data_IF_685111384489
#
_entry.id   IF_685111384489
#
_cell.length_a   1.000
_cell.length_b   1.000
_cell.length_c   1.000
_cell.angle_alpha   90.00
_cell.angle_beta   90.00
_cell.angle_gamma   90.00
#
_symmetry.space_group_name_H-M   'P 1'
#
loop_
_entity.id
_entity.type
_entity.pdbx_description
1 polymer ?
#
# COMPACT_ATOMS: atom_id res chain seq x y z
N UNK A 1 48.60 -61.52 31.97
CA UNK A 1 46.99 -62.04 32.54
C UNK A 1 46.67 -60.58 32.55
N UNK A 2 45.01 -60.81 32.72
CA UNK A 2 44.66 -61.41 31.64
C UNK A 2 42.98 -60.63 31.78
N UNK A 3 42.46 -61.09 30.61
CA UNK A 3 41.06 -60.31 30.40
C UNK A 3 39.95 -60.29 31.23
N UNK A 4 39.18 -59.44 31.27
CA UNK A 4 37.62 -59.61 30.73
C UNK A 4 36.97 -58.65 30.06
N UNK A 5 36.64 -57.90 29.13
CA UNK A 5 35.45 -57.52 28.83
C UNK A 5 34.00 -58.21 29.00
N UNK A 6 32.95 -57.40 29.44
CA UNK A 6 31.53 -57.82 29.62
C UNK A 6 30.79 -56.84 29.18
N UNK A 7 30.77 -56.42 28.43
CA UNK A 7 28.91 -56.21 28.10
C UNK A 7 28.25 -55.66 28.63
N UNK A 8 27.98 -54.24 28.13
CA UNK A 8 26.64 -52.82 28.66
C UNK A 8 26.05 -53.31 27.53
N UNK A 9 24.88 -53.83 27.45
CA UNK A 9 23.86 -53.68 26.47
C UNK A 9 23.31 -51.93 26.35
N UNK A 10 23.31 -51.86 24.64
CA UNK A 10 23.11 -50.65 24.06
C UNK A 10 21.44 -51.04 24.06
N UNK A 11 20.77 -50.16 24.87
CA UNK A 11 19.31 -50.42 24.54
C UNK A 11 18.88 -49.45 23.79
N UNK A 12 18.80 -50.19 22.52
CA UNK A 12 18.33 -49.57 21.11
C UNK A 12 16.39 -49.53 21.68
N UNK A 13 15.82 -48.36 21.80
CA UNK A 13 14.91 -47.82 21.32
C UNK A 13 14.72 -46.34 22.10
N UNK A 14 13.77 -45.16 21.36
CA UNK A 14 12.51 -45.23 20.27
C UNK A 14 12.80 -44.00 19.53
N UNK A 15 11.92 -44.10 18.15
CA UNK A 15 11.75 -43.15 17.60
C UNK A 15 12.58 -42.13 17.61
N UNK A 16 12.84 -41.54 16.73
CA UNK A 16 12.98 -40.23 15.87
C UNK A 16 11.62 -40.30 15.74
N UNK A 17 10.82 -39.33 16.81
CA UNK A 17 9.54 -38.81 16.26
C UNK A 17 10.07 -37.71 15.36
N UNK A 18 9.10 -38.16 14.28
CA UNK A 18 8.86 -37.07 13.24
C UNK A 18 8.44 -35.63 13.83
N UNK A 19 9.54 -34.54 13.84
CA UNK A 19 8.95 -33.12 14.07
C UNK A 19 8.29 -32.89 13.03
N UNK A 20 6.98 -32.75 13.29
CA UNK A 20 6.34 -32.57 11.90
C UNK A 20 6.61 -31.12 11.41
N UNK A 21 7.58 -31.04 10.31
CA UNK A 21 8.07 -29.96 9.66
C UNK A 21 7.05 -29.18 9.27
N UNK A 22 5.56 -27.71 9.82
CA UNK A 22 4.82 -27.58 8.86
C UNK A 22 5.58 -26.35 8.51
N UNK A 23 5.44 -26.95 6.66
CA UNK A 23 5.47 -26.03 5.86
C UNK A 23 5.31 -24.74 6.22
N UNK A 24 5.92 -23.62 6.56
CA UNK A 24 5.67 -21.71 6.09
C UNK A 24 3.95 -21.86 4.95
N UNK A 25 3.24 -21.27 5.95
CA UNK A 25 2.14 -20.93 5.13
C UNK A 25 2.29 -20.02 3.59
N UNK A 26 1.96 -20.66 2.73
CA UNK A 26 2.05 -19.83 1.35
C UNK A 26 1.89 -18.67 1.84
N UNK A 27 2.52 -17.91 0.93
CA UNK A 27 2.19 -16.00 1.09
C UNK A 27 1.76 -16.00 0.16
N UNK A 28 1.28 -14.33 -0.10
CA UNK A 28 0.34 -14.03 -1.50
C UNK A 28 2.24 -13.62 -2.16
N UNK A 29 1.59 -13.69 -3.50
CA UNK A 29 2.34 -13.36 -4.22
C UNK A 29 1.75 -12.54 -5.90
N UNK A 30 2.60 -11.57 -6.40
CA UNK A 30 2.08 -10.85 -7.13
C UNK A 30 1.53 -11.71 -8.33
N UNK A 31 0.30 -11.09 -8.80
CA UNK A 31 -0.54 -12.08 -9.55
C UNK A 31 -0.02 -11.95 -10.98
N UNK A 32 0.15 -12.73 -12.04
CA UNK A 32 0.41 -13.11 -13.44
C UNK A 32 -0.11 -12.38 -14.22
N UNK A 33 -0.10 -11.40 -14.69
CA UNK A 33 -0.70 -10.81 -16.11
C UNK A 33 -0.81 -11.64 -17.27
N UNK A 34 -2.02 -12.22 -18.15
CA UNK A 34 -2.26 -13.40 -19.38
C UNK A 34 -2.75 -12.45 -20.34
N UNK A 35 -3.12 -10.82 -20.03
CA UNK A 35 -3.63 -10.22 -21.27
C UNK A 35 -2.28 -9.81 -22.26
N UNK A 36 -2.46 -9.30 -23.44
CA UNK A 36 -1.74 -8.99 -24.28
C UNK A 36 -0.81 -7.89 -23.90
N UNK A 37 0.28 -8.34 -24.74
CA UNK A 37 1.42 -6.62 -24.25
C UNK A 37 0.37 -4.96 -25.40
N UNK A 38 -0.32 -5.21 -26.00
CA UNK A 38 -1.41 -4.13 -27.03
C UNK A 38 -2.17 -4.18 -25.85
N UNK A 39 -2.41 -4.88 -25.07
CA UNK A 39 -3.60 -4.53 -24.14
C UNK A 39 -2.92 -4.04 -23.22
N UNK A 40 -2.00 -3.84 -22.37
CA UNK A 40 -1.10 -3.09 -21.54
C UNK A 40 -0.62 -1.84 -21.95
N UNK A 41 -0.09 -1.98 -23.34
CA UNK A 41 0.10 0.12 -23.77
C UNK A 41 -1.07 0.37 -24.01
N UNK A 42 -1.95 -0.36 -24.41
CA UNK A 42 -3.28 0.40 -24.57
C UNK A 42 -3.72 1.41 -23.01
N UNK A 43 -3.45 0.79 -21.83
CA UNK A 43 -3.59 0.98 -20.33
C UNK A 43 -2.64 2.32 -20.54
N UNK A 44 -1.58 2.17 -20.36
CA UNK A 44 -0.17 2.89 -20.58
C UNK A 44 -0.79 4.29 -21.53
N UNK A 45 -0.78 4.30 -22.54
CA UNK A 45 -1.86 5.49 -23.34
C UNK A 45 -2.79 6.28 -23.46
N UNK A 46 -3.82 5.54 -22.21
CA UNK A 46 -4.34 6.39 -21.48
C UNK A 46 -4.07 6.72 -20.20
N UNK A 47 -3.16 6.00 -19.93
CA UNK A 47 -2.80 6.56 -18.45
C UNK A 47 -2.01 7.88 -18.60
N UNK A 48 -1.11 7.56 -19.64
CA UNK A 48 -0.21 8.79 -19.92
C UNK A 48 -1.07 10.31 -20.44
N UNK A 49 -2.42 9.85 -21.12
CA UNK A 49 -3.40 11.12 -21.47
C UNK A 49 -4.01 11.54 -20.46
N UNK A 50 -4.55 10.50 -19.38
CA UNK A 50 -5.54 11.17 -18.33
C UNK A 50 -4.24 12.26 -17.38
N UNK A 51 -3.00 11.98 -17.19
CA UNK A 51 -2.32 12.59 -16.74
C UNK A 51 -1.71 13.82 -17.59
N UNK A 52 -1.66 14.01 -18.58
CA UNK A 52 -1.49 14.82 -19.83
C UNK A 52 -2.59 16.03 -19.27
N UNK A 53 -3.53 15.41 -19.26
CA UNK A 53 -4.91 16.20 -19.21
C UNK A 53 -5.48 16.81 -17.92
N UNK A 54 -4.92 16.09 -16.73
CA UNK A 54 -5.02 16.77 -15.43
C UNK A 54 -4.02 17.68 -15.78
N UNK A 55 -2.73 17.64 -15.86
CA UNK A 55 -1.59 18.86 -16.01
C UNK A 55 -1.66 20.02 -17.33
N UNK A 56 -2.91 20.10 -18.05
CA UNK A 56 -3.46 20.86 -18.89
C UNK A 56 -4.46 21.78 -18.74
N UNK A 57 -5.27 20.86 -17.34
CA UNK A 57 -6.14 21.90 -16.61
C UNK A 57 -5.58 22.44 -15.28
N UNK A 58 -4.56 21.66 -14.67
CA UNK A 58 -3.95 22.02 -13.18
C UNK A 58 -2.17 22.17 -13.12
N UNK A 59 -2.29 23.46 -12.41
CA UNK A 59 -0.55 23.58 -12.62
C UNK A 59 0.24 22.78 -11.30
N UNK A 60 -0.28 22.84 -10.24
CA UNK A 60 -0.14 22.74 -9.19
C UNK A 60 -0.66 21.21 -8.42
N UNK A 61 -1.22 20.26 -9.23
CA UNK A 61 -1.34 18.79 -8.88
C UNK A 61 -0.32 18.53 -8.08
N UNK A 62 -0.97 18.08 -6.52
CA UNK A 62 -0.08 17.17 -6.06
C UNK A 62 -0.75 15.80 -5.77
N UNK A 63 0.42 14.84 -6.06
CA UNK A 63 0.04 13.13 -6.05
C UNK A 63 0.82 12.66 -4.92
N UNK A 64 -0.23 12.11 -3.81
CA UNK A 64 0.37 11.72 -2.51
C UNK A 64 0.37 10.37 -2.76
N UNK A 65 1.66 10.00 -2.58
CA UNK A 65 2.79 8.49 -2.85
C UNK A 65 2.79 7.84 -1.63
N UNK A 66 2.07 6.72 -1.42
CA UNK A 66 2.38 5.89 0.18
C UNK A 66 3.65 5.08 -0.85
N UNK A 67 4.57 5.08 -1.61
CA UNK A 67 4.99 4.42 -2.46
C UNK A 67 5.06 2.43 -2.41
N UNK A 68 3.78 2.36 -2.50
CA UNK A 68 3.33 0.82 -2.61
C UNK A 68 3.31 1.03 -4.18
N UNK A 69 2.74 -0.37 -4.59
CA UNK A 69 3.19 -0.85 -6.29
C UNK A 69 2.20 0.04 -7.06
N UNK A 70 1.11 0.19 -6.69
CA UNK A 70 0.26 1.29 -7.88
C UNK A 70 0.63 3.04 -7.66
N UNK A 71 1.00 3.39 -6.53
CA UNK A 71 1.81 4.59 -6.36
C UNK A 71 3.40 4.87 -7.38
N UNK A 72 3.59 3.52 -7.34
CA UNK A 72 5.33 3.51 -8.16
C UNK A 72 4.70 3.49 -9.76
N UNK A 73 3.73 3.15 -9.97
CA UNK A 73 3.04 2.91 -11.68
C UNK A 73 2.78 4.51 -11.78
N UNK A 74 2.36 5.67 -11.15
CA UNK A 74 2.07 6.88 -11.42
C UNK A 74 3.08 7.56 -11.09
N UNK A 75 3.92 7.31 -10.38
CA UNK A 75 5.08 8.26 -9.60
C UNK A 75 5.88 7.75 -11.30
N UNK A 76 6.27 6.79 -11.50
CA UNK A 76 6.87 6.60 -12.79
C UNK A 76 6.32 7.01 -14.35
N UNK A 77 5.03 7.13 -14.46
CA UNK A 77 4.19 7.89 -15.04
C UNK A 77 4.34 8.93 -15.24
N UNK A 78 4.48 9.90 -14.11
CA UNK A 78 4.49 11.07 -14.21
C UNK A 78 6.37 11.43 -14.45
N UNK A 79 7.23 10.71 -13.56
CA UNK A 79 9.14 11.36 -13.83
C UNK A 79 8.63 11.08 -15.59
N UNK A 80 8.55 10.08 -16.36
CA UNK A 80 8.73 10.04 -17.84
C UNK A 80 7.72 10.77 -18.51
N UNK A 81 6.87 10.77 -18.00
CA UNK A 81 5.99 12.06 -18.88
C UNK A 81 6.46 13.19 -19.80
N UNK A 82 5.85 14.05 -20.29
CA UNK A 82 6.02 15.25 -20.81
C UNK A 82 6.84 16.14 -19.99
N UNK A 83 7.19 17.22 -20.34
CA UNK A 83 7.19 18.40 -19.61
C UNK A 83 6.44 18.90 -19.24
N UNK A 84 5.05 19.22 -19.74
CA UNK A 84 3.95 19.98 -18.69
C UNK A 84 3.56 19.14 -17.82
N UNK A 85 3.34 17.95 -17.40
CA UNK A 85 3.60 16.71 -16.23
C UNK A 85 4.32 16.78 -15.50
N UNK A 86 5.51 16.50 -15.86
CA UNK A 86 6.63 16.86 -14.83
C UNK A 86 6.69 18.24 -14.32
N UNK A 87 6.44 18.74 -14.75
CA UNK A 87 6.19 20.70 -14.09
C UNK A 87 4.95 20.85 -13.38
N UNK A 88 3.30 20.13 -13.62
CA UNK A 88 2.61 20.30 -13.58
C UNK A 88 1.93 19.30 -11.98
N UNK A 89 2.33 18.14 -11.50
CA UNK A 89 2.45 17.27 -11.24
C UNK A 89 3.30 16.97 -9.92
N UNK A 90 3.30 17.59 -8.73
CA UNK A 90 4.07 16.84 -7.66
C UNK A 90 4.24 16.43 -6.85
N UNK A 91 4.97 15.06 -7.06
CA UNK A 91 4.96 13.47 -6.29
C UNK A 91 5.57 14.04 -4.70
N UNK A 92 4.49 13.55 -3.85
CA UNK A 92 4.62 13.66 -2.37
C UNK A 92 4.50 12.63 -1.57
N UNK A 93 5.51 12.30 -0.19
CA UNK A 93 4.87 11.08 0.40
C UNK A 93 4.52 11.26 1.90
N UNK A 94 4.32 10.96 2.79
CA UNK A 94 3.43 10.96 3.58
C UNK A 94 4.41 9.94 4.77
N UNK A 95 5.89 10.87 5.81
CA UNK A 95 6.95 10.33 6.35
C UNK A 95 6.05 10.22 7.77
N UNK A 96 5.42 9.11 8.23
CA UNK A 96 4.73 9.25 9.28
C UNK A 96 5.52 8.83 10.46
N UNK A 97 6.80 8.83 10.78
CA UNK A 97 7.82 8.46 11.90
C UNK A 97 7.17 6.92 12.04
N UNK A 98 6.67 5.88 10.77
CA UNK A 98 6.09 4.51 11.36
C UNK A 98 6.31 3.83 10.22
N UNK A 99 6.73 4.15 9.24
CA UNK A 99 7.13 3.22 7.79
C UNK A 99 8.41 2.05 8.08
N UNK A 100 7.93 1.23 6.92
CA UNK A 100 9.15 0.28 7.37
C UNK A 100 10.08 0.63 6.45
N UNK A 101 11.36 0.31 7.02
CA UNK A 101 12.58 0.28 6.40
C UNK A 101 12.82 0.20 4.71
N UNK A 102 12.40 -0.64 4.39
CA UNK A 102 11.96 -1.38 2.74
C UNK A 102 11.15 0.12 2.07
N UNK A 103 9.88 0.84 3.25
CA UNK A 103 9.51 1.74 2.20
C UNK A 103 9.98 2.67 2.17
N UNK A 104 10.71 2.97 2.95
CA UNK A 104 11.88 4.62 3.24
C UNK A 104 12.96 4.07 1.82
N UNK A 105 13.33 2.79 2.13
CA UNK A 105 14.35 2.27 0.58
C UNK A 105 13.96 2.48 -0.80
N UNK A 106 12.48 2.64 -0.87
CA UNK A 106 12.25 3.09 -2.35
C UNK A 106 12.53 4.40 -2.76
N UNK A 107 12.53 5.25 -1.34
CA UNK A 107 12.83 6.75 -1.77
C UNK A 107 13.89 6.83 -2.52
N UNK A 108 15.20 6.71 -2.02
CA UNK A 108 16.80 6.09 -2.18
C UNK A 108 16.23 5.49 -3.80
N UNK A 109 16.03 4.69 -4.20
CA UNK A 109 15.59 4.08 -5.55
C UNK A 109 15.17 5.07 -6.54
N UNK A 110 13.67 5.63 -6.30
CA UNK A 110 13.19 6.68 -7.22
C UNK A 110 14.51 7.79 -7.20
N UNK A 111 14.97 8.36 -6.23
CA UNK A 111 16.20 9.56 -6.57
C UNK A 111 17.30 8.83 -7.38
N UNK A 112 17.96 7.35 -7.56
CA UNK A 112 19.00 7.07 -7.94
C UNK A 112 18.10 6.52 -9.64
N UNK A 113 17.21 6.52 -10.20
CA UNK A 113 16.64 6.32 -11.03
C UNK A 113 16.69 7.35 -11.71
N UNK A 114 15.34 8.05 -11.37
CA UNK A 114 14.83 8.93 -11.99
C UNK A 114 15.46 10.40 -11.58
N UNK A 115 16.48 10.68 -10.92
CA UNK A 115 16.93 11.91 -10.48
C UNK A 115 16.01 12.83 -9.57
N UNK A 116 15.16 12.16 -9.18
CA UNK A 116 14.03 12.91 -8.75
C UNK A 116 13.95 12.70 -7.00
N UNK A 117 13.65 14.04 -6.30
CA UNK A 117 13.39 13.78 -4.84
C UNK A 117 11.96 13.82 -4.34
N UNK A 118 11.42 12.76 -3.83
CA UNK A 118 9.96 13.08 -3.05
C UNK A 118 10.42 13.58 -2.08
N UNK A 119 9.37 14.87 -2.19
CA UNK A 119 8.67 15.44 -0.46
C UNK A 119 8.39 14.78 0.25
N UNK A 120 8.82 15.00 1.67
CA UNK A 120 8.06 14.17 2.54
C UNK A 120 7.62 14.67 3.52
N UNK A 121 6.47 14.65 3.84
CA UNK A 121 5.74 15.64 5.01
C UNK A 121 5.78 14.66 5.88
N UNK A 122 6.40 15.32 7.09
CA UNK A 122 6.09 14.67 8.72
C UNK A 122 5.17 14.78 9.65
N UNK A 123 4.78 14.30 10.76
CA UNK A 123 4.39 15.22 11.74
C UNK A 123 4.63 15.81 12.29
N UNK A 124 3.68 16.91 12.80
CA UNK A 124 3.96 17.65 14.02
C UNK A 124 4.46 17.22 15.47
N UNK A 125 5.98 17.81 15.87
CA UNK A 125 6.80 16.53 16.54
C UNK A 125 5.87 16.72 17.78
N UNK A 126 5.13 17.56 18.49
CA UNK A 126 4.92 18.09 19.97
C UNK A 126 3.70 17.26 19.81
N UNK A 127 3.02 17.17 18.78
CA UNK A 127 1.29 16.27 18.30
C UNK A 127 1.77 15.11 18.53
N UNK A 128 2.88 14.40 18.18
CA UNK A 128 3.33 12.84 18.24
C UNK A 128 3.50 13.03 19.84
N UNK A 129 4.30 13.79 20.27
CA UNK A 129 4.72 13.84 21.61
C UNK A 129 3.59 13.64 22.51
N UNK A 130 2.36 14.14 22.30
CA UNK A 130 1.43 14.51 23.37
C UNK A 130 0.67 13.41 22.95
N UNK A 131 0.51 12.77 21.92
CA UNK A 131 -0.03 11.65 21.66
C UNK A 131 0.97 10.34 22.24
N UNK A 132 1.94 10.27 22.48
CA UNK A 132 3.21 9.56 23.33
C UNK A 132 2.64 9.26 24.64
N UNK A 133 2.49 10.39 25.75
CA UNK A 133 2.70 10.85 26.73
C UNK A 133 1.01 9.90 26.90
N UNK A 134 -0.14 10.06 26.18
CA UNK A 134 -1.45 9.86 26.49
C UNK A 134 -1.70 8.58 26.23
N UNK A 135 -1.30 7.72 25.14
CA UNK A 135 -1.15 6.40 24.96
C UNK A 135 -0.12 5.63 24.81
N UNK A 136 0.60 5.62 24.97
CA UNK A 136 2.25 4.97 24.92
C UNK A 136 2.63 4.87 23.40
N UNK A 137 3.72 4.68 22.70
CA UNK A 137 4.07 3.78 21.56
C UNK A 137 3.14 3.36 20.48
N UNK A 138 2.43 2.38 21.19
CA UNK A 138 1.68 1.54 20.40
C UNK A 138 -0.02 1.92 20.64
N UNK A 139 -0.36 2.77 21.58
CA UNK A 139 -2.18 3.08 22.51
C UNK A 139 -2.95 3.15 21.32
N UNK A 140 -2.35 2.92 19.82
CA UNK A 140 -3.40 2.58 18.38
C UNK A 140 -3.54 1.04 18.48
N UNK A 141 -3.47 -0.05 19.14
CA UNK A 141 -4.26 -1.54 19.36
C UNK A 141 -5.15 -1.30 20.32
N UNK A 142 -4.91 0.14 21.43
CA UNK A 142 -5.86 -0.22 22.72
C UNK A 142 -7.67 0.04 21.94
N UNK A 143 -7.81 1.25 21.05
CA UNK A 143 -8.87 1.55 20.41
C UNK A 143 -8.93 2.24 19.34
N UNK A 144 -9.83 2.06 18.49
CA UNK A 144 -10.31 2.85 17.30
C UNK A 144 -10.02 4.28 17.38
N UNK A 145 -10.54 4.63 17.88
CA UNK A 145 -10.13 6.40 18.52
C UNK A 145 -9.00 7.00 18.45
N UNK A 146 -7.85 5.66 19.49
CA UNK A 146 -6.33 6.00 19.59
C UNK A 146 -5.66 5.47 18.34
N UNK A 147 -6.12 4.81 17.64
CA UNK A 147 -6.05 4.39 16.36
C UNK A 147 -5.83 5.55 14.91
N UNK A 148 -7.46 6.37 15.32
CA UNK A 148 -7.88 7.38 14.42
C UNK A 148 -6.95 8.40 14.81
N UNK A 149 -6.97 8.78 15.89
CA UNK A 149 -5.90 10.15 16.64
C UNK A 149 -4.54 9.83 16.04
N UNK A 150 -4.03 8.89 15.82
CA UNK A 150 -2.43 8.53 15.56
C UNK A 150 -2.34 8.80 13.86
N UNK A 151 -3.34 8.34 13.28
CA UNK A 151 -3.49 8.08 12.09
C UNK A 151 -3.56 9.92 11.55
N UNK A 152 -4.37 10.23 12.41
CA UNK A 152 -5.04 12.00 12.30
C UNK A 152 -3.55 12.80 12.28
N UNK A 153 -3.06 12.55 13.26
CA UNK A 153 -1.54 13.34 13.82
C UNK A 153 -0.41 12.97 12.23
N UNK A 154 -0.43 11.78 12.19
CA UNK A 154 0.84 10.89 11.16
C UNK A 154 0.25 11.00 9.72
N UNK A 155 -0.78 11.31 9.56
CA UNK A 155 -1.08 11.22 8.05
C UNK A 155 -2.20 12.31 7.66
N UNK A 156 -3.19 12.77 8.37
CA UNK A 156 -4.25 13.81 7.94
C UNK A 156 -3.86 14.79 8.05
N UNK A 157 -3.41 15.27 9.11
CA UNK A 157 -2.27 16.50 9.74
C UNK A 157 -1.41 16.75 8.49
N UNK A 158 -0.37 16.40 7.68
CA UNK A 158 0.78 16.10 6.87
C UNK A 158 0.26 16.08 5.41
N UNK A 159 -0.93 15.83 5.12
CA UNK A 159 -1.69 15.08 3.99
C UNK A 159 -2.43 16.77 3.88
N UNK A 160 -2.57 17.67 5.03
CA UNK A 160 -3.39 19.12 4.67
C UNK A 160 -2.69 19.86 4.18
N UNK A 161 -1.27 19.99 4.99
CA UNK A 161 -0.61 20.80 5.15
C UNK A 161 0.33 20.55 3.45
N UNK A 162 0.61 19.18 2.49
CA UNK A 162 0.86 19.01 1.67
C UNK A 162 -0.15 19.78 0.05
N UNK A 163 -1.36 19.82 0.85
CA UNK A 163 -2.58 20.16 0.29
C UNK A 163 -2.63 21.26 -0.17
N UNK A 164 -2.47 22.35 0.97
CA UNK A 164 -3.05 23.45 1.37
C UNK A 164 -3.12 24.75 -0.01
N UNK A 165 -1.85 24.27 -0.87
CA UNK A 165 -1.72 25.10 -2.06
C UNK A 165 -1.88 24.72 -3.38
N UNK A 166 -2.47 22.88 -3.26
CA UNK A 166 -2.77 22.40 -4.66
C UNK A 166 -4.15 23.00 -5.03
N UNK A 167 -4.52 22.58 -6.79
CA UNK A 167 -5.05 22.82 -7.53
C UNK A 167 -5.60 21.66 -7.56
N UNK A 168 -5.42 20.69 -7.45
CA UNK A 168 -5.64 19.40 -7.62
C UNK A 168 -5.38 18.14 -6.80
N UNK A 169 -5.78 17.07 -6.37
CA UNK A 169 -5.10 15.84 -5.68
C UNK A 169 -4.97 14.55 -6.13
N UNK A 170 -4.16 13.39 -6.48
CA UNK A 170 -4.13 12.31 -7.02
C UNK A 170 -3.61 11.58 -6.07
N UNK A 171 -4.22 10.08 -6.52
CA UNK A 171 -4.08 9.03 -5.44
C UNK A 171 -3.81 8.06 -6.48
N UNK A 172 -3.35 6.70 -6.10
CA UNK A 172 -3.33 5.57 -6.54
C UNK A 172 -4.51 4.53 -6.55
N UNK A 173 -5.26 5.19 -5.77
CA UNK A 173 -6.85 4.02 -5.86
C UNK A 173 -7.23 3.64 -6.95
N UNK A 174 -7.69 2.09 -6.59
CA UNK A 174 -8.15 1.41 -7.44
C UNK A 174 -9.10 0.73 -7.01
N UNK A 175 -10.18 0.49 -7.95
CA UNK A 175 -11.53 -0.06 -7.36
C UNK A 175 -10.95 -1.75 -6.87
N UNK A 176 -10.45 -2.64 -7.69
CA UNK A 176 -9.82 -4.03 -6.97
C UNK A 176 -9.28 -3.79 -6.16
N UNK A 177 -8.78 -2.65 -5.26
CA UNK A 177 -8.47 -2.84 -3.53
C UNK A 177 -9.52 -2.96 -2.37
N UNK A 178 -10.35 -3.18 -2.66
CA UNK A 178 -11.51 -2.82 -1.50
C UNK A 178 -13.01 -3.29 -2.09
N UNK A 179 -13.57 -3.74 -1.41
CA UNK A 179 -14.75 -3.72 -1.62
C UNK A 179 -16.11 -2.40 -1.40
N UNK A 180 -15.49 -1.84 -0.83
CA UNK A 180 -16.06 -0.60 -0.76
C UNK A 180 -15.22 0.63 -1.66
N UNK A 181 -14.87 0.55 -3.02
CA UNK A 181 -14.02 0.97 -3.76
C UNK A 181 -14.58 0.22 -5.75
N UNK A 182 -15.71 -0.45 -5.43
CA UNK A 182 -16.13 -0.77 -6.49
C UNK A 182 -16.37 0.27 -7.21
N UNK A 183 -17.07 1.32 -6.79
CA UNK A 183 -17.56 2.34 -8.29
C UNK A 183 -16.87 3.29 -7.88
N UNK A 184 -15.38 3.56 -7.59
CA UNK A 184 -14.20 4.41 -7.28
C UNK A 184 -14.11 5.22 -8.69
N UNK A 185 -14.64 6.56 -9.06
CA UNK A 185 -14.56 7.33 -10.14
C UNK A 185 -12.87 7.96 -10.54
N UNK A 186 -12.92 7.67 -11.53
CA UNK A 186 -11.60 8.77 -12.18
C UNK A 186 -11.14 10.01 -11.58
N UNK A 187 -12.27 11.13 -11.25
CA UNK A 187 -12.47 12.38 -10.79
C UNK A 187 -13.49 12.05 -10.17
N UNK A 188 -13.35 12.86 -8.58
CA UNK A 188 -14.26 13.24 -7.38
C UNK A 188 -13.94 14.59 -6.80
N UNK A 189 -14.98 14.86 -6.14
CA UNK A 189 -15.03 16.23 -5.38
C UNK A 189 -14.19 15.54 -3.66
N UNK A 190 -12.61 16.53 -3.85
CA UNK A 190 -12.09 16.45 -2.43
C UNK A 190 -13.25 17.82 -1.54
N UNK A 191 -14.54 17.37 -1.24
CA UNK A 191 -15.58 17.43 -0.19
C UNK A 191 -14.80 18.88 0.67
N UNK A 192 -13.22 17.92 1.31
CA UNK A 192 -12.91 18.38 3.00
C UNK A 192 -11.79 19.91 2.35
N UNK A 193 -11.47 19.93 1.26
CA UNK A 193 -10.10 21.05 0.17
C UNK A 193 -11.13 21.92 -0.79
N UNK A 194 -12.11 21.54 -1.37
CA UNK A 194 -12.88 21.91 -2.39
C UNK A 194 -12.11 21.84 -3.98
N UNK A 195 -10.73 20.61 -4.04
CA UNK A 195 -9.78 20.07 -4.59
C UNK A 195 -10.33 19.44 -5.55
N UNK A 196 -10.27 19.31 -6.80
CA UNK A 196 -10.53 18.09 -7.53
C UNK A 196 -9.80 17.35 -7.10
N UNK A 197 -9.92 15.22 -7.08
CA UNK A 197 -9.16 14.27 -6.66
C UNK A 197 -9.72 13.18 -7.77
N UNK A 198 -8.27 12.87 -8.09
CA UNK A 198 -8.22 11.55 -9.16
C UNK A 198 -7.47 10.74 -9.10
N UNK A 199 -8.08 9.41 -9.40
CA UNK A 199 -7.70 8.00 -9.40
C UNK A 199 -7.13 7.61 -10.52
N UNK A 200 -6.35 7.77 -11.01
CA UNK A 200 -5.83 7.54 -12.76
C UNK A 200 -5.31 6.45 -12.80
N UNK A 201 -5.65 5.70 -12.20
CA UNK A 201 -5.17 4.27 -12.04
C UNK A 201 -6.93 3.23 -11.50
N UNK A 202 -7.79 3.75 -11.47
CA UNK A 202 -9.52 3.41 -10.75
C UNK A 202 -9.99 2.10 -11.62
N UNK A 203 -9.66 1.97 -12.85
CA UNK A 203 -10.00 1.15 -13.79
C UNK A 203 -8.80 0.42 -13.96
N UNK A 204 -7.94 0.05 -13.52
CA UNK A 204 -6.25 -0.64 -13.64
C UNK A 204 -6.63 -2.15 -12.47
N UNK A 205 -6.49 -3.34 -13.01
CA UNK A 205 -6.12 -4.66 -12.32
C UNK A 205 -5.01 -4.91 -10.80
N UNK A 206 -4.80 -5.46 -10.32
CA UNK A 206 -3.79 -5.60 -9.60
C UNK A 206 -2.32 -6.22 -10.86
N UNK A 207 -3.32 -7.30 -11.73
CA UNK A 207 -1.80 -7.92 -12.67
C UNK A 207 -1.61 -6.83 -13.72
N UNK A 208 -2.38 -5.87 -14.05
CA UNK A 208 -2.29 -5.08 -15.04
C UNK A 208 -0.72 -3.99 -14.20
N UNK A 209 -0.73 -3.59 -12.62
CA UNK A 209 -0.53 -2.99 -12.41
C UNK A 209 1.37 -3.90 -12.27
N UNK A 210 1.14 -4.98 -11.87
CA UNK A 210 2.17 -5.65 -11.93
C UNK A 210 3.14 -5.83 -12.80
N UNK A 211 2.51 -6.07 -13.98
CA UNK A 211 2.94 -5.86 -15.51
C UNK A 211 3.26 -4.94 -15.79
N UNK A 212 2.98 -3.41 -15.59
CA UNK A 212 3.47 -2.13 -15.80
C UNK A 212 5.10 -2.29 -15.34
N UNK A 213 5.05 -2.78 -14.09
CA UNK A 213 6.07 -2.42 -12.83
C UNK A 213 7.35 -3.12 -13.51
N UNK A 214 7.02 -4.18 -14.00
CA UNK A 214 8.31 -5.28 -14.52
C UNK A 214 8.56 -4.95 -15.85
N UNK A 215 7.44 -4.49 -16.68
CA UNK A 215 8.23 -3.87 -17.81
C UNK A 215 8.86 -3.08 -18.05
N UNK A 216 8.68 -1.55 -17.01
CA UNK A 216 9.49 -0.50 -16.99
C UNK A 216 10.38 -0.93 -16.09
N UNK A 217 10.89 -1.76 -15.24
CA UNK A 217 11.73 -2.21 -14.30
C UNK A 217 11.75 -0.60 -13.27
N UNK A 218 10.13 -0.35 -12.96
CA UNK A 218 10.25 0.38 -11.69
C UNK A 218 10.57 -0.34 -10.20
N UNK A 219 11.12 0.59 -9.78
CA UNK A 219 11.63 0.49 -8.19
C UNK A 219 10.17 -0.24 -7.25
N UNK A 220 10.12 -0.90 -6.41
CA UNK A 220 9.21 -1.24 -5.81
C UNK A 220 9.40 -1.61 -4.51
N UNK A 221 8.74 -1.79 -3.73
CA UNK A 221 8.90 -1.85 -2.27
C UNK A 221 9.47 -3.47 -2.01
N UNK A 222 10.45 -4.02 -1.19
CA UNK A 222 11.09 -5.32 -1.24
C UNK A 222 10.43 -6.13 -0.85
N UNK A 223 9.34 -5.32 0.21
CA UNK A 223 8.02 -6.15 1.03
C UNK A 223 7.29 -7.27 0.05
N UNK A 224 6.87 -6.29 -0.98
CA UNK A 224 6.01 -7.42 -1.60
C UNK A 224 6.33 -8.74 -2.16
N UNK A 225 7.42 -9.29 -2.48
CA UNK A 225 8.21 -10.42 -2.51
C UNK A 225 8.33 -11.12 -1.36
N UNK A 226 7.92 -10.37 -0.07
CA UNK A 226 7.84 -11.18 1.52
C UNK A 226 6.39 -11.24 1.45
N UNK A 227 5.55 -10.78 0.72
CA UNK A 227 3.80 -11.10 0.94
C UNK A 227 2.96 -10.16 1.46
N UNK A 228 3.70 -9.22 1.31
CA UNK A 228 2.58 -7.96 1.52
C UNK A 228 2.14 -7.08 0.57
N UNK A 229 1.06 -7.59 -0.05
CA UNK A 229 0.14 -6.97 -1.08
C UNK A 229 -0.07 -5.30 -0.56
N UNK A 230 -0.14 -4.63 0.27
CA UNK A 230 -0.49 -3.63 1.16
C UNK A 230 -0.04 -3.13 2.12
N UNK A 231 1.07 -2.21 1.81
CA UNK A 231 1.89 -1.79 2.95
C UNK A 231 1.46 -0.41 3.93
N UNK A 232 1.91 -0.29 4.40
CA UNK A 232 1.43 1.06 5.32
C UNK A 232 2.24 1.27 6.62
N UNK A 233 1.69 2.02 7.68
CA UNK A 233 3.01 1.75 8.74
C UNK A 233 3.20 0.35 9.01
N UNK A 234 4.60 0.02 9.73
CA UNK A 234 5.24 -0.90 10.62
C UNK A 234 4.21 -1.65 11.23
N UNK A 235 3.96 -1.25 12.44
CA UNK A 235 2.98 -1.86 13.07
C UNK A 235 1.48 -2.05 12.88
N UNK A 236 1.14 -1.57 11.65
CA UNK A 236 -0.16 -1.85 11.27
C UNK A 236 -0.22 -2.83 10.15
N UNK A 237 0.47 -2.87 9.22
CA UNK A 237 0.62 -4.13 8.19
C UNK A 237 1.48 -5.48 8.90
N UNK A 238 0.98 -6.33 8.36
CA UNK A 238 1.58 -7.93 7.97
C UNK A 238 1.66 -8.50 6.66
N UNK A 239 2.39 -9.44 6.12
CA UNK A 239 2.11 -9.98 5.66
C UNK A 239 0.89 -10.95 5.55
N UNK A 240 0.24 -11.23 4.07
CA UNK A 240 -0.52 -12.00 4.36
C UNK A 240 -0.61 -13.55 3.38
N UNK A 241 -1.08 -14.26 3.69
CA UNK A 241 -1.25 -15.84 2.76
C UNK A 241 -1.65 -15.65 1.49
N UNK A 242 -1.76 -16.68 0.72
CA UNK A 242 -2.24 -17.15 -0.52
C UNK A 242 -3.37 -17.29 -0.14
N UNK A 243 -4.52 -16.61 -0.90
CA UNK A 243 -5.94 -16.66 -1.08
C UNK A 243 -6.75 -15.06 0.06
N UNK A 244 -6.16 -14.86 1.03
CA UNK A 244 -6.76 -13.65 2.31
C UNK A 244 -6.85 -12.54 0.85
N UNK A 245 -7.83 -11.80 1.30
CA UNK A 245 -7.60 -10.23 0.74
C UNK A 245 -6.50 -9.78 0.80
N UNK A 246 -6.05 -8.46 -0.31
CA UNK A 246 -4.93 -8.37 -0.33
C UNK A 246 -4.63 -6.84 0.48
N UNK A 247 -5.64 -6.60 1.34
CA UNK A 247 -6.00 -5.68 2.11
C UNK A 247 -5.84 -6.42 3.77
N UNK A 248 -6.37 -7.87 3.76
CA UNK A 248 -5.95 -8.55 5.40
C UNK A 248 -4.93 -8.23 6.06
N UNK A 249 -4.03 -7.63 5.65
CA UNK A 249 -2.67 -7.43 6.48
C UNK A 249 -2.83 -5.67 6.90
N UNK A 250 -3.75 -5.22 6.92
CA UNK A 250 -4.18 -4.04 7.42
C UNK A 250 -4.96 -4.04 8.61
N UNK A 251 -4.65 -3.38 9.58
CA UNK A 251 -5.55 -3.16 10.99
C UNK A 251 -5.93 -4.68 11.27
N UNK A 252 -4.70 -5.47 11.22
CA UNK A 252 -5.25 -7.34 11.43
C UNK A 252 -5.93 -7.63 12.49
N UNK A 253 -5.34 -6.62 13.84
CA UNK A 253 -6.41 -7.30 14.71
C UNK A 253 -7.75 -6.44 15.09
N UNK A 254 -7.97 -5.92 14.51
CA UNK A 254 -9.27 -5.21 13.95
C UNK A 254 -10.48 -5.95 13.39
N UNK A 255 -12.08 -5.73 13.56
CA UNK A 255 -13.31 -6.12 12.45
C UNK A 255 -12.60 -5.57 11.30
N UNK A 256 -12.87 -6.63 10.38
CA UNK A 256 -13.12 -5.79 8.30
C UNK A 256 -13.66 -4.69 8.41
N UNK A 257 -14.84 -4.47 8.78
CA UNK A 257 -15.57 -3.24 9.07
C UNK A 257 -15.00 -1.69 9.39
N UNK A 258 -14.16 -2.11 9.75
CA UNK A 258 -13.33 -0.62 10.33
C UNK A 258 -12.42 -0.64 9.18
N UNK A 259 -11.55 -0.99 8.21
CA UNK A 259 -10.22 -1.52 7.61
C UNK A 259 -9.94 0.06 7.02
N UNK A 260 -10.48 0.67 6.90
CA UNK A 260 -10.23 2.21 5.81
C UNK A 260 -9.37 3.08 6.89
N UNK A 261 -8.45 3.70 6.08
CA UNK A 261 -7.74 5.22 6.20
C UNK A 261 -8.54 6.38 6.32
N UNK A 262 -7.95 7.27 7.55
CA UNK A 262 -8.54 8.18 7.37
C UNK A 262 -8.68 9.01 6.88
N UNK A 263 -7.32 9.10 5.53
CA UNK A 263 -7.18 9.96 4.52
C UNK A 263 -8.42 9.44 3.32
N UNK A 264 -9.29 8.93 3.69
CA UNK A 264 -10.13 8.45 2.65
C UNK A 264 -11.70 8.39 2.66
N UNK A 265 -12.05 8.20 4.11
CA UNK A 265 -13.60 8.50 4.91
C UNK A 265 -14.64 8.91 3.61
N UNK A 266 -14.58 9.80 2.56
CA UNK A 266 -15.33 10.81 2.19
C UNK A 266 -15.75 9.87 1.19
N UNK A 267 -15.33 9.04 0.57
CA UNK A 267 -15.67 8.06 -0.68
C UNK A 267 -16.60 6.80 0.01
N UNK A 268 -16.43 6.86 1.38
CA UNK A 268 -17.59 5.81 2.08
C UNK A 268 -19.20 5.78 1.45
N UNK A 269 -19.64 5.58 0.49
CA UNK A 269 -20.95 4.89 0.29
C UNK A 269 -21.36 3.61 0.96
N UNK A 270 -22.31 3.49 2.06
CA UNK A 270 -22.76 2.38 2.85
C UNK A 270 -23.04 1.60 2.23
N UNK A 271 -22.18 0.47 1.66
CA UNK A 271 -22.73 -1.08 1.26
C UNK A 271 -23.69 -1.56 1.69
N UNK A 272 -24.85 -1.77 1.29
CA UNK A 272 -26.02 -2.39 1.69
C UNK A 272 -25.73 -3.92 1.82
N UNK A 273 -26.11 -4.74 2.76
CA UNK A 273 -26.15 -6.15 3.21
C UNK A 273 -26.45 -6.80 2.40
N UNK A 274 -27.23 -6.84 1.01
CA UNK A 274 -27.44 -7.70 -0.12
C UNK A 274 -26.22 -7.85 -0.78
N UNK A 275 -24.85 -6.98 -0.59
CA UNK A 275 -23.91 -7.34 -1.81
C UNK A 275 -22.97 -8.24 -1.19
N UNK A 276 -22.79 -8.55 0.10
CA UNK A 276 -21.98 -9.66 0.76
C UNK A 276 -22.05 -11.16 0.42
N UNK A 277 -23.32 -11.33 -0.13
CA UNK A 277 -24.30 -13.11 -0.36
C UNK A 277 -23.37 -13.45 -2.08
N UNK A 278 -22.98 -12.23 -2.74
CA UNK A 278 -22.39 -12.60 -3.92
C UNK A 278 -21.32 -13.24 -4.03
N UNK A 279 -20.32 -12.43 -3.20
CA UNK A 279 -19.06 -13.08 -3.35
C UNK A 279 -18.32 -14.31 -2.85
N UNK A 280 -19.83 -15.04 -1.84
CA UNK A 280 -19.29 -16.20 -1.72
C UNK A 280 -19.54 -17.34 -2.60
N UNK A 281 -20.75 -16.94 -3.59
CA UNK A 281 -20.61 -17.91 -4.56
C UNK A 281 -19.78 -18.02 -5.82
N UNK A 282 -18.78 -17.87 -6.04
CA UNK A 282 -17.89 -17.69 -7.15
C UNK A 282 -16.41 -18.54 -6.54
N UNK A 283 -16.39 -18.76 -5.45
CA UNK A 283 -15.18 -19.55 -5.48
C UNK A 283 -15.25 -20.85 -5.18
#
# INVERSE_FOLDING_TARGET
MSTVLSEIAVVAEAGAGAVSGLRPPALWVAPEYTGSIEALEQKERELAGRLAGIAGRYFRARFASSLAAEDMVLTDAILRGSEAVRAGIRVFTLQTGRLHAETLAVLDKVQARYGYTIEQFTPDAEAVENYLKKHGLNGFYDSIDARKSCCGIRKVEPLNRALSHADAWLTGQRREQAVTRAELPFEELDEARGIPKFNPLADWSEAEVWAYLKRHDVPVNDLHAKGYPSIGCEPCTRAVRAGEDVRAGRWWWESRDTKECGLHEGNLRSVPASAEANFAKQS
#
